data_IF_457062433909
#
_entry.id   IF_457062433909
#
_cell.length_a   1.000
_cell.length_b   1.000
_cell.length_c   1.000
_cell.angle_alpha   90.00
_cell.angle_beta   90.00
_cell.angle_gamma   90.00
#
_symmetry.space_group_name_H-M   'P 1'
#
loop_
_entity.id
_entity.type
_entity.pdbx_description
1 polymer ?
#
# COMPACT_ATOMS: atom_id res chain seq x y z
N UNK A 1 2.23 -8.61 15.42
CA UNK A 1 1.96 -8.41 14.25
C UNK A 1 1.36 -7.03 13.61
N UNK A 2 1.82 -5.89 12.55
CA UNK A 2 1.61 -4.62 11.75
C UNK A 2 0.34 -5.23 10.81
N UNK A 3 -0.66 -4.52 10.60
CA UNK A 3 -0.55 -4.59 9.11
C UNK A 3 -1.13 -3.16 9.19
N UNK A 4 -0.22 -3.29 7.75
CA UNK A 4 -0.38 -1.66 6.98
C UNK A 4 -0.97 -1.74 5.64
N UNK A 5 -2.09 -0.90 5.91
CA UNK A 5 -3.15 -1.19 4.69
C UNK A 5 -3.27 0.21 4.00
N UNK A 6 -2.76 0.31 2.76
CA UNK A 6 -2.97 1.28 1.43
C UNK A 6 -4.59 1.28 1.18
N UNK A 7 -5.26 2.36 1.19
CA UNK A 7 -6.30 2.69 0.22
C UNK A 7 -6.81 3.99 -0.10
N UNK A 8 -7.60 3.72 -1.21
CA UNK A 8 -7.96 4.79 -2.30
C UNK A 8 -9.12 4.36 -2.84
N UNK A 9 -10.18 5.02 -3.28
CA UNK A 9 -11.24 5.36 -4.27
C UNK A 9 -10.51 5.72 -5.18
N UNK A 10 -9.47 6.26 -5.53
CA UNK A 10 -9.19 6.32 -6.69
C UNK A 10 -7.96 5.65 -7.50
N UNK A 11 -8.53 5.10 -8.60
CA UNK A 11 -7.12 4.80 -9.16
C UNK A 11 -5.75 5.61 -9.87
N UNK A 12 -4.74 4.68 -10.09
CA UNK A 12 -4.09 5.28 -10.34
C UNK A 12 -3.07 6.54 -9.56
N UNK A 13 -3.77 6.46 -8.46
CA UNK A 13 -2.60 7.26 -7.38
C UNK A 13 -1.50 7.01 -6.78
N UNK A 14 -1.25 6.07 -7.19
CA UNK A 14 0.50 5.53 -6.90
C UNK A 14 0.22 4.12 -5.42
N UNK A 15 -1.53 3.63 -5.11
CA UNK A 15 -1.24 3.29 -3.94
C UNK A 15 -0.43 1.90 -3.83
N UNK A 16 -0.63 1.03 -5.04
CA UNK A 16 0.49 -0.20 -5.22
C UNK A 16 2.09 0.39 -5.28
N UNK A 17 2.17 1.09 -5.90
CA UNK A 17 3.67 1.48 -5.65
C UNK A 17 3.92 1.99 -4.18
N UNK A 18 3.12 2.46 -3.25
CA UNK A 18 3.51 2.93 -1.94
C UNK A 18 3.66 1.46 -1.23
N UNK A 19 2.35 0.38 -1.43
CA UNK A 19 2.79 -0.66 -0.85
C UNK A 19 3.96 -1.08 -0.64
N UNK A 20 4.81 -1.11 -1.99
CA UNK A 20 5.48 -2.27 -2.42
C UNK A 20 7.05 -1.68 -1.69
N UNK A 21 7.32 -0.14 -2.01
CA UNK A 21 8.56 0.29 -1.56
C UNK A 21 8.04 0.14 -0.46
N UNK A 22 7.51 0.70 0.39
CA UNK A 22 7.38 0.44 1.99
C UNK A 22 7.27 -0.87 2.29
N UNK A 23 6.87 -1.95 1.73
CA UNK A 23 7.24 -3.37 2.15
C UNK A 23 8.85 -3.44 1.93
N UNK A 24 9.41 -3.34 0.47
CA UNK A 24 10.93 -3.35 0.59
C UNK A 24 12.13 -2.72 1.54
N UNK A 25 11.45 -0.83 1.90
CA UNK A 25 12.26 -0.68 2.46
C UNK A 25 11.97 -1.14 4.15
N UNK A 26 10.82 -1.59 4.72
CA UNK A 26 10.78 -2.02 6.07
C UNK A 26 11.49 -3.03 6.12
N UNK A 27 11.32 -3.96 5.38
CA UNK A 27 11.89 -5.64 5.30
C UNK A 27 13.24 -5.34 5.33
N UNK A 28 14.29 -4.52 4.47
CA UNK A 28 15.66 -4.00 4.82
C UNK A 28 16.21 -3.08 6.60
N UNK A 29 15.13 -3.44 7.46
CA UNK A 29 15.22 -2.53 8.68
C UNK A 29 14.97 -4.16 9.43
N UNK A 30 14.59 -4.97 9.06
CA UNK A 30 15.01 -6.62 9.52
C UNK A 30 13.56 -7.36 10.14
N UNK A 31 12.30 -6.87 10.05
CA UNK A 31 11.40 -8.02 10.64
C UNK A 31 10.64 -8.56 9.31
N UNK A 32 10.39 -9.72 9.79
CA UNK A 32 9.83 -10.41 8.85
C UNK A 32 8.31 -9.52 7.59
N UNK A 33 8.42 -9.22 6.52
CA UNK A 33 7.70 -8.69 5.68
C UNK A 33 7.02 -9.55 4.59
N UNK A 34 5.26 -9.47 4.69
CA UNK A 34 4.94 -10.11 3.75
C UNK A 34 3.78 -8.93 2.71
N UNK A 35 4.09 -8.52 1.45
CA UNK A 35 3.29 -7.73 1.39
C UNK A 35 2.34 -8.77 0.17
N UNK A 36 0.98 -8.58 0.52
CA UNK A 36 -0.35 -9.05 -0.10
C UNK A 36 -1.11 -8.50 -1.32
N UNK A 37 -0.90 -8.68 -2.32
CA UNK A 37 -2.22 -7.98 -3.46
C UNK A 37 -3.52 -8.33 -3.49
N UNK A 38 -4.06 -7.71 -2.92
CA UNK A 38 -5.44 -8.01 -3.05
C UNK A 38 -6.42 -7.52 -4.14
N UNK A 39 -5.68 -6.59 -4.79
CA UNK A 39 -6.05 -5.89 -6.33
C UNK A 39 -6.02 -7.15 -7.32
N UNK A 40 -7.31 -7.03 -7.80
CA UNK A 40 -7.19 -7.71 -9.34
C UNK A 40 -6.46 -7.23 -10.42
N UNK A 41 -5.70 -6.25 -10.22
CA UNK A 41 -4.79 -5.78 -11.15
C UNK A 41 -3.46 -6.31 -11.13
N UNK A 42 -3.24 -7.34 -9.86
CA UNK A 42 -2.46 -8.14 -9.53
C UNK A 42 -0.58 -7.53 -9.80
N UNK A 43 -0.64 -6.28 -9.96
CA UNK A 43 0.59 -5.50 -9.84
C UNK A 43 1.20 -5.04 -8.85
N UNK A 44 1.13 -5.66 -7.73
CA UNK A 44 2.18 -5.34 -6.87
C UNK A 44 3.53 -6.04 -7.14
N UNK A 45 3.44 -7.17 -7.50
CA UNK A 45 4.80 -8.02 -8.03
C UNK A 45 5.74 -7.28 -8.72
N UNK A 46 5.02 -6.80 -9.56
CA UNK A 46 6.01 -6.29 -10.68
C UNK A 46 6.67 -4.58 -10.11
N UNK A 47 6.38 -4.05 -9.17
CA UNK A 47 6.68 -3.26 -8.31
C UNK A 47 8.30 -3.87 -7.61
N UNK A 48 7.66 -5.39 -6.97
CA UNK A 48 8.86 -5.86 -5.96
C UNK A 48 9.79 -7.09 -7.09
N UNK A 49 9.85 -6.57 -8.39
CA UNK A 49 10.75 -7.54 -9.04
C UNK A 49 10.66 -8.58 -10.11
N UNK A 50 9.14 -8.79 -10.18
CA UNK A 50 8.55 -9.97 -11.23
C UNK A 50 9.08 -9.22 -12.23
N UNK A 51 8.93 -9.62 -13.50
CA UNK A 51 8.59 -9.38 -14.97
C UNK A 51 7.68 -9.65 -15.70
N UNK A 52 6.33 -10.52 -15.02
CA UNK A 52 5.04 -10.24 -15.63
C UNK A 52 4.27 -10.96 -14.22
N UNK A 53 3.03 -10.68 -14.02
CA UNK A 53 2.09 -10.65 -12.87
C UNK A 53 1.79 -11.85 -13.13
N UNK A 54 2.24 -12.73 -11.97
CA UNK A 54 2.26 -14.24 -11.32
C UNK A 54 1.13 -14.66 -11.96
N UNK A 55 0.48 -15.86 -12.43
CA UNK A 55 -0.97 -16.68 -12.74
C UNK A 55 -1.54 -17.50 -11.26
N UNK A 56 -0.41 -18.01 -10.50
CA UNK A 56 -0.37 -18.42 -8.92
C UNK A 56 -0.31 -17.08 -8.32
N UNK A 57 -1.55 -17.60 -7.48
CA UNK A 57 -1.93 -16.52 -6.04
C UNK A 57 -2.52 -16.85 -5.19
N UNK A 58 -3.20 -16.21 -4.13
CA UNK A 58 -4.54 -16.74 -2.99
C UNK A 58 -6.00 -16.76 -4.18
N UNK A 59 -6.46 -15.80 -4.73
CA UNK A 59 -7.36 -16.08 -5.86
C UNK A 59 -7.44 -16.62 -6.11
N UNK A 60 -6.94 -18.10 -7.01
CA UNK A 60 -6.83 -18.99 -7.41
C UNK A 60 -7.10 -20.58 -6.69
N UNK A 61 -6.24 -20.22 -5.40
CA UNK A 61 -6.28 -20.93 -4.21
C UNK A 61 -6.80 -20.43 -3.23
N UNK A 62 -8.25 -20.36 -2.84
CA UNK A 62 -9.08 -19.30 -2.11
C UNK A 62 -9.23 -20.20 -1.21
N UNK A 63 -9.62 -21.32 -1.56
CA UNK A 63 -9.48 -22.74 -0.03
C UNK A 63 -8.50 -23.50 0.51
N UNK A 64 -7.50 -23.09 0.31
CA UNK A 64 -6.12 -23.56 0.47
C UNK A 64 -5.23 -22.79 1.46
N UNK A 65 -4.21 -23.17 2.14
CA UNK A 65 -3.25 -22.86 2.75
C UNK A 65 -2.32 -21.44 1.98
N UNK A 66 -2.71 -20.17 2.15
CA UNK A 66 -2.31 -18.75 1.32
C UNK A 66 -0.64 -19.44 1.39
N UNK A 67 -0.10 -19.60 1.91
CA UNK A 67 1.35 -19.86 2.14
C UNK A 67 2.18 -20.07 0.89
N UNK A 68 1.44 -21.70 0.25
CA UNK A 68 1.90 -22.02 -0.51
C UNK A 68 2.14 -21.32 -1.88
N UNK A 69 1.44 -20.04 -2.00
CA UNK A 69 1.38 -19.07 -3.18
C UNK A 69 2.17 -18.28 -3.12
N UNK A 70 3.01 -18.40 -1.56
CA UNK A 70 3.98 -16.98 -1.36
C UNK A 70 5.37 -16.96 -2.23
N UNK A 71 5.81 -15.97 -3.02
CA UNK A 71 6.93 -15.70 -3.90
C UNK A 71 7.99 -15.05 -2.64
N UNK A 72 9.35 -14.81 -2.63
CA UNK A 72 10.11 -14.19 -2.19
C UNK A 72 10.96 -13.54 -3.11
N UNK A 73 11.28 -11.97 -3.16
CA UNK A 73 11.99 -11.55 -3.62
C UNK A 73 13.70 -11.98 -3.46
N UNK A 74 14.65 -10.67 -4.44
CA UNK A 74 16.12 -10.55 -3.46
C UNK A 74 15.89 -9.28 -2.63
N UNK A 75 15.13 -8.72 -2.19
CA UNK A 75 15.19 -7.68 -1.09
C UNK A 75 14.72 -8.55 0.40
N UNK A 76 14.31 -9.61 0.50
CA UNK A 76 13.55 -10.20 1.17
C UNK A 76 12.25 -10.12 2.02
N UNK A 77 11.30 -9.10 0.89
CA UNK A 77 9.72 -9.57 0.83
C UNK A 77 8.82 -10.56 0.50
N UNK A 78 8.93 -11.46 0.91
CA UNK A 78 7.35 -11.93 1.23
C UNK A 78 6.35 -11.72 0.27
N UNK A 79 5.95 -12.30 -1.20
CA UNK A 79 4.95 -11.56 -1.90
C UNK A 79 3.75 -12.75 -1.65
N UNK A 80 2.77 -12.25 -1.30
CA UNK A 80 1.18 -12.78 -1.31
C UNK A 80 0.67 -12.36 -2.87
N UNK A 81 0.39 -13.01 -4.01
CA UNK A 81 0.26 -11.95 -5.02
C UNK A 81 -1.41 -12.52 -5.50
N UNK A 82 -2.09 -11.70 -5.69
CA UNK A 82 -3.72 -12.32 -6.44
C UNK A 82 -3.93 -12.99 -6.92
N UNK A 83 -2.85 -13.56 -7.76
CA UNK A 83 -2.82 -14.45 -9.11
C UNK A 83 -3.60 -14.41 -10.25
N UNK A 84 -3.85 -15.32 -10.95
CA UNK A 84 -4.29 -15.20 -12.66
C UNK A 84 -5.97 -14.23 -12.47
N UNK A 85 -6.21 -13.18 -13.31
CA UNK A 85 -7.53 -12.44 -13.08
C UNK A 85 -8.75 -14.04 -13.40
N UNK A 86 -9.50 -13.99 -12.72
CA UNK A 86 -10.31 -15.01 -13.56
C UNK A 86 -11.61 -13.64 -13.43
N UNK A 87 -11.89 -14.43 -15.15
CA UNK A 87 -13.48 -13.57 -15.74
C UNK A 87 -15.06 -14.11 -14.82
N UNK A 88 -14.48 -15.39 -14.44
CA UNK A 88 -15.75 -16.11 -13.48
C UNK A 88 -16.80 -15.08 -12.57
N UNK A 89 -17.72 -14.42 -12.68
CA UNK A 89 -18.20 -13.54 -12.30
C UNK A 89 -18.54 -14.46 -10.28
N UNK A 90 -18.40 -15.83 -10.41
CA UNK A 90 -17.74 -16.46 -8.97
C UNK A 90 -17.14 -15.85 -8.23
N UNK A 91 -16.29 -14.34 -8.69
CA UNK A 91 -15.64 -13.86 -7.80
C UNK A 91 -16.73 -13.67 -6.44
N UNK A 92 -17.42 -14.39 -5.57
CA UNK A 92 -18.14 -14.11 -4.83
C UNK A 92 -17.28 -13.29 -3.64
N UNK A 93 -18.60 -12.24 -3.38
CA UNK A 93 -18.02 -11.25 -2.14
C UNK A 93 -17.92 -12.33 -1.38
N UNK A 94 -16.07 -12.24 -0.57
CA UNK A 94 -15.99 -12.60 0.49
C UNK A 94 -16.84 -11.92 1.41
N UNK A 95 -17.53 -13.00 2.63
CA UNK A 95 -18.22 -12.81 3.75
C UNK A 95 -17.91 -11.87 4.63
N UNK A 96 -18.12 -11.08 5.26
CA UNK A 96 -17.69 -10.88 6.19
C UNK A 96 -16.91 -11.28 7.44
N UNK A 97 -15.67 -10.23 7.57
CA UNK A 97 -14.60 -10.74 8.51
C UNK A 97 -14.09 -12.31 7.53
N UNK A 98 -14.30 -12.35 6.37
CA UNK A 98 -13.33 -13.80 5.95
C UNK A 98 -11.70 -13.30 5.72
N UNK A 99 -11.52 -11.96 5.37
CA UNK A 99 -10.25 -11.69 5.08
C UNK A 99 -9.39 -11.59 6.44
N UNK A 100 -10.11 -11.53 7.41
CA UNK A 100 -9.27 -11.68 8.85
C UNK A 100 -8.88 -13.28 9.31
N UNK A 101 -9.94 -13.79 9.06
CA UNK A 101 -9.55 -15.25 9.43
C UNK A 101 -8.43 -15.56 8.03
N UNK A 102 -8.78 -15.36 7.44
CA UNK A 102 -7.31 -15.60 6.19
C UNK A 102 -6.05 -15.07 7.00
N UNK A 103 -5.88 -14.01 7.29
CA UNK A 103 -4.93 -13.17 7.79
C UNK A 103 -4.41 -14.23 8.94
N UNK A 104 -5.60 -14.21 10.11
CA UNK A 104 -4.73 -15.09 11.06
C UNK A 104 -4.44 -16.25 10.83
N UNK A 105 -4.73 -16.98 9.91
CA UNK A 105 -4.24 -18.93 9.29
C UNK A 105 -2.74 -18.38 8.91
N UNK A 106 -2.30 -17.20 8.78
CA UNK A 106 -1.09 -17.07 8.31
C UNK A 106 -0.11 -17.47 9.70
N UNK A 107 0.62 -18.63 9.35
CA UNK A 107 2.13 -18.90 10.25
C UNK A 107 3.02 -17.99 9.95
N UNK A 108 2.99 -17.00 11.08
CA UNK A 108 3.96 -15.53 11.04
C UNK A 108 4.60 -15.36 11.95
N UNK A 109 5.75 -14.99 12.50
CA UNK A 109 6.23 -14.67 13.66
C UNK A 109 5.30 -13.16 13.55
N UNK A 110 5.36 -12.83 15.59
CA UNK A 110 4.78 -12.04 16.00
C UNK A 110 4.91 -10.78 15.54
N UNK A 111 6.23 -10.24 15.27
CA UNK A 111 7.28 -9.07 14.84
C UNK A 111 6.87 -8.72 13.39
N UNK A 112 6.09 -9.80 12.21
CA UNK A 112 5.57 -9.63 11.29
C UNK A 112 5.04 -8.33 10.75
N UNK A 113 5.30 -8.20 10.03
CA UNK A 113 4.81 -6.70 8.94
C UNK A 113 3.67 -6.93 7.64
N UNK A 114 2.55 -7.00 7.93
CA UNK A 114 2.08 -7.29 6.51
C UNK A 114 1.41 -6.04 6.09
N UNK A 115 1.69 -5.71 4.88
CA UNK A 115 1.30 -4.46 3.70
C UNK A 115 0.64 -4.96 2.75
N UNK A 116 -0.84 -4.54 2.78
CA UNK A 116 -2.23 -5.00 1.74
C UNK A 116 -2.19 -3.90 0.68
N UNK A 117 -2.12 -3.80 0.04
CA UNK A 117 -2.64 -3.48 -1.71
C UNK A 117 -3.69 -4.01 -1.96
N UNK A 118 -4.78 -3.07 -1.71
CA UNK A 118 -6.31 -3.30 -1.94
C UNK A 118 -6.49 -2.95 -3.79
N UNK A 119 -7.91 -3.14 -3.52
CA UNK A 119 -8.27 -2.79 -4.80
C UNK A 119 -8.71 -1.27 -4.25
N UNK A 120 -9.65 -0.69 -5.33
CA UNK A 120 -10.47 1.05 -5.15
C UNK A 120 -11.02 0.64 -3.86
N UNK A 121 -11.66 1.56 -2.96
CA UNK A 121 -12.75 1.56 -2.46
C UNK A 121 -13.91 2.02 -3.40
N UNK A 122 -15.12 1.46 -3.19
CA UNK A 122 -15.32 0.73 -1.99
C UNK A 122 -15.54 -0.23 -1.95
N UNK A 123 -14.67 -1.54 -2.38
CA UNK A 123 -14.23 -2.70 -2.97
C UNK A 123 -14.44 -3.91 -1.47
N UNK A 124 -14.68 -4.79 -1.57
CA UNK A 124 -15.75 -5.34 -0.25
C UNK A 124 -14.22 -6.04 0.14
N UNK A 125 -13.26 -6.21 -0.26
CA UNK A 125 -11.80 -6.90 0.16
C UNK A 125 -10.92 -4.82 0.64
N UNK A 126 -10.83 -4.75 0.05
CA UNK A 126 -11.25 -3.04 0.46
C UNK A 126 -11.05 -2.29 1.94
N UNK A 127 -12.64 -2.67 1.79
CA UNK A 127 -13.35 -2.47 2.93
C UNK A 127 -13.03 -3.37 4.58
N UNK A 128 -12.58 -4.62 3.91
CA UNK A 128 -12.40 -5.77 5.03
C UNK A 128 -10.67 -5.48 5.78
N UNK A 129 -10.17 -5.47 4.58
CA UNK A 129 -8.67 -4.50 5.20
C UNK A 129 -8.15 -3.84 5.58
N UNK A 130 -9.48 -2.60 5.82
CA UNK A 130 -9.67 -1.36 6.67
C UNK A 130 -9.50 -1.84 7.84
N UNK A 131 -10.31 -2.65 7.97
CA UNK A 131 -10.94 -3.50 9.56
C UNK A 131 -10.20 -3.90 9.99
N UNK A 132 -8.95 -4.80 9.33
CA UNK A 132 -8.26 -5.61 9.81
C UNK A 132 -6.47 -4.49 10.49
N UNK A 133 -6.34 -3.03 9.70
CA UNK A 133 -5.30 -2.85 10.07
C UNK A 133 -5.05 -2.20 10.87
N UNK A 134 -4.08 -2.24 11.06
CA UNK A 134 -2.99 -1.31 12.28
C UNK A 134 -3.07 -0.34 12.21
N UNK A 135 -2.75 0.48 10.96
CA UNK A 135 -2.64 1.23 10.50
C UNK A 135 -2.73 1.64 8.94
N UNK A 136 -4.70 2.52 8.55
CA UNK A 136 -4.83 2.40 7.68
C UNK A 136 -4.38 3.86 6.83
N UNK A 137 -3.36 3.93 5.51
CA UNK A 137 -3.15 4.87 4.85
C UNK A 137 -4.20 5.17 4.04
N UNK A 138 -4.41 6.45 3.89
CA UNK A 138 -5.15 6.69 2.76
C UNK A 138 -4.50 7.45 1.67
N UNK A 139 -4.57 7.46 0.60
CA UNK A 139 -3.32 7.90 -0.59
C UNK A 139 -4.30 8.42 -1.79
N UNK A 140 -4.04 9.66 -1.33
CA UNK A 140 -4.44 10.54 -2.48
C UNK A 140 -3.93 11.43 -3.26
N UNK A 141 -3.48 12.04 -4.68
CA UNK A 141 -2.84 12.69 -5.52
C UNK A 141 -3.16 14.33 -5.66
N UNK A 142 -2.01 15.17 -5.79
CA UNK A 142 -2.45 16.24 -5.59
C UNK A 142 -3.27 16.65 -6.81
N UNK A 143 -4.53 16.33 -7.04
CA UNK A 143 -4.96 16.78 -7.99
C UNK A 143 -6.58 17.12 -7.66
N UNK A 144 -7.73 17.90 -8.28
CA UNK A 144 -8.55 18.41 -8.34
C UNK A 144 -9.73 17.25 -7.81
N UNK A 145 -9.69 15.78 -8.45
CA UNK A 145 -10.04 14.72 -8.52
C UNK A 145 -10.17 14.26 -6.88
N UNK A 146 -9.23 14.51 -6.12
CA UNK A 146 -8.75 13.94 -4.45
C UNK A 146 -9.60 15.72 -4.02
N UNK A 147 -9.14 16.59 -4.26
CA UNK A 147 -10.19 17.10 -3.75
C UNK A 147 -11.65 17.34 -3.57
N UNK A 148 -12.33 16.86 -4.98
CA UNK A 148 -13.78 16.13 -4.97
C UNK A 148 -14.14 15.26 -3.86
N UNK A 149 -13.63 14.30 -3.88
CA UNK A 149 -13.39 13.39 -2.93
C UNK A 149 -13.56 13.41 -1.18
N UNK A 150 -12.43 14.58 -0.85
CA UNK A 150 -12.57 14.67 0.63
C UNK A 150 -13.57 14.15 1.44
N UNK A 151 -15.19 14.80 1.25
CA UNK A 151 -16.17 14.50 2.45
C UNK A 151 -16.07 13.01 2.57
N UNK A 152 -16.02 12.03 1.50
CA UNK A 152 -16.18 10.72 1.73
C UNK A 152 -15.34 10.19 2.04
N UNK A 153 -13.96 10.52 1.94
CA UNK A 153 -13.26 10.07 2.99
C UNK A 153 -12.58 10.50 4.37
N UNK A 154 -13.59 11.24 4.57
CA UNK A 154 -13.59 12.24 5.63
C UNK A 154 -14.55 11.18 6.38
N UNK A 155 -16.10 10.55 5.92
CA UNK A 155 -16.96 9.93 6.46
C UNK A 155 -16.34 8.60 6.68
N UNK A 156 -15.30 8.15 5.46
CA UNK A 156 -15.08 6.60 5.53
C UNK A 156 -14.28 6.42 6.71
N UNK A 157 -13.06 7.81 7.10
CA UNK A 157 -12.19 7.57 8.08
C UNK A 157 -12.94 7.51 9.56
N UNK A 158 -14.08 8.23 9.57
CA UNK A 158 -14.68 8.35 10.47
C UNK A 158 -15.32 7.05 11.35
N UNK A 159 -15.42 5.91 10.05
CA UNK A 159 -16.00 4.63 10.15
C UNK A 159 -15.23 3.48 10.97
N UNK A 160 -13.66 4.03 10.44
CA UNK A 160 -12.96 3.12 10.60
C UNK A 160 -13.13 2.75 12.30
N UNK A 161 -12.48 0.80 12.43
CA UNK A 161 -12.65 0.95 13.93
C UNK A 161 -11.71 1.39 14.63
N UNK A 162 -12.23 1.94 15.72
CA UNK A 162 -11.49 3.08 17.28
C UNK A 162 -10.15 2.16 17.57
N UNK A 163 -9.47 1.02 17.04
CA UNK A 163 -8.28 0.92 17.06
C UNK A 163 -7.42 0.83 15.97
N UNK A 164 -7.87 1.38 14.82
CA UNK A 164 -7.19 1.71 13.65
C UNK A 164 -7.02 3.06 13.64
N UNK A 165 -5.48 3.19 13.51
CA UNK A 165 -4.44 4.61 13.45
C UNK A 165 -5.00 4.35 11.76
N UNK A 166 -5.04 5.91 11.34
CA UNK A 166 -4.93 6.18 9.98
C UNK A 166 -4.39 7.58 10.10
N UNK A 167 -3.64 8.08 8.35
CA UNK A 167 -3.26 8.58 7.50
C UNK A 167 -3.34 9.47 6.28
N UNK A 168 -3.02 10.12 5.66
CA UNK A 168 -3.22 10.56 4.84
C UNK A 168 -1.90 10.57 3.67
N UNK A 169 -1.44 9.99 2.82
CA UNK A 169 -0.44 10.29 1.96
C UNK A 169 -0.51 10.45 0.78
N UNK A 170 0.20 11.92 0.66
CA UNK A 170 0.25 12.84 -0.93
C UNK A 170 1.03 12.26 -1.82
N UNK A 171 0.81 11.82 -3.21
CA UNK A 171 1.36 12.06 -4.61
C UNK A 171 1.14 12.30 -5.28
N UNK A 172 1.73 12.67 -6.13
CA UNK A 172 1.63 12.94 -8.07
C UNK A 172 1.85 14.97 -7.61
N UNK A 173 3.00 15.62 -6.38
CA UNK A 173 3.39 16.46 -6.16
C UNK A 173 4.37 17.02 -7.12
N UNK A 174 3.83 17.93 -8.37
CA UNK A 174 4.46 18.88 -8.94
C UNK A 174 4.36 20.11 -8.81
N UNK A 175 5.87 20.77 -7.79
CA UNK A 175 5.83 22.17 -8.00
C UNK A 175 5.27 23.33 -9.08
N UNK A 176 5.82 22.22 -10.79
CA UNK A 176 5.79 23.21 -11.61
C UNK A 176 4.36 23.69 -12.25
N UNK A 177 3.42 22.82 -11.82
CA UNK A 177 1.84 22.96 -11.82
C UNK A 177 1.16 23.76 -10.63
N UNK A 178 0.51 24.46 -11.21
CA UNK A 178 -0.15 25.49 -10.56
C UNK A 178 -1.50 24.83 -10.04
N UNK A 179 -2.24 23.96 -10.97
CA UNK A 179 -3.20 23.14 -10.27
C UNK A 179 -2.63 22.72 -9.30
N UNK A 180 -1.62 21.40 -9.51
CA UNK A 180 -1.28 20.47 -8.48
C UNK A 180 -0.62 21.46 -7.00
N UNK A 181 -0.22 22.45 -7.16
CA UNK A 181 0.11 23.46 -6.07
C UNK A 181 -1.00 23.63 -5.17
N UNK A 182 -2.00 24.11 -5.94
CA UNK A 182 -3.28 25.04 -5.69
C UNK A 182 -4.20 23.62 -4.44
N UNK A 183 -4.22 22.19 -5.31
CA UNK A 183 -4.62 20.85 -4.64
C UNK A 183 -3.70 20.72 -3.65
N UNK A 184 -2.22 20.75 -3.70
CA UNK A 184 -1.43 20.25 -2.98
C UNK A 184 -1.74 21.03 -1.11
N UNK A 185 -2.10 22.75 -1.45
CA UNK A 185 -2.54 23.29 -0.20
C UNK A 185 -3.43 23.09 0.05
N UNK A 186 -4.92 22.95 -0.70
CA UNK A 186 -6.15 22.95 0.39
C UNK A 186 -5.85 21.23 0.58
N UNK A 187 -5.77 20.17 0.01
CA UNK A 187 -5.44 18.85 0.51
C UNK A 187 -4.30 19.26 1.99
N UNK A 188 -3.40 19.65 2.20
CA UNK A 188 -2.69 20.18 3.78
C UNK A 188 -3.49 20.63 4.38
N UNK A 189 -4.06 21.61 4.39
CA UNK A 189 -4.97 22.67 5.03
C UNK A 189 -6.50 21.36 5.66
N UNK A 190 -6.94 20.48 5.05
CA UNK A 190 -7.75 19.88 4.94
C UNK A 190 -7.46 18.60 5.69
N UNK A 191 -6.53 18.16 5.67
CA UNK A 191 -5.42 16.77 6.50
C UNK A 191 -4.90 17.00 7.78
N UNK A 192 -4.84 17.99 7.97
CA UNK A 192 -3.20 19.01 8.46
C UNK A 192 -2.96 17.69 9.48
N UNK A 193 -3.67 17.25 10.60
CA UNK A 193 -3.68 16.32 11.93
C UNK A 193 -3.31 14.99 11.73
N UNK A 194 -4.13 14.43 10.11
CA UNK A 194 -3.59 13.37 9.65
C UNK A 194 -2.59 13.02 8.37
N UNK A 195 -1.93 13.72 8.23
CA UNK A 195 -1.03 13.96 6.79
C UNK A 195 0.21 13.75 6.95
N UNK A 196 0.90 12.20 6.32
CA UNK A 196 2.03 11.75 6.72
C UNK A 196 2.85 13.01 5.76
N UNK A 197 4.18 13.76 6.56
CA UNK A 197 4.72 15.19 6.66
C UNK A 197 5.58 15.08 4.86
N UNK A 198 5.85 13.82 4.54
CA UNK A 198 6.39 13.36 3.61
C UNK A 198 5.85 13.17 2.03
N UNK A 199 5.18 14.54 1.55
CA UNK A 199 4.30 14.06 0.07
C UNK A 199 5.53 13.47 -0.80
N UNK A 200 5.16 12.69 -1.76
CA UNK A 200 5.65 11.95 -2.74
C UNK A 200 5.48 13.28 -4.11
N UNK A 201 6.77 13.53 -4.96
CA UNK A 201 6.69 14.14 -5.48
C UNK A 201 6.46 13.38 -7.20
N UNK A 202 6.64 13.94 -7.97
CA UNK A 202 6.31 13.57 -9.47
C UNK A 202 7.44 13.18 -9.66
N UNK A 203 7.98 12.36 -9.97
CA UNK A 203 9.36 12.06 -10.66
C UNK A 203 9.66 10.74 -11.62
N UNK A 204 10.28 11.09 -12.64
CA UNK A 204 10.51 10.32 -14.00
C UNK A 204 11.16 8.69 -13.44
N UNK A 205 11.90 9.12 -12.14
CA UNK A 205 12.74 7.95 -11.79
C UNK A 205 11.27 6.51 -11.16
N UNK A 206 10.54 6.98 -10.71
CA UNK A 206 9.62 6.30 -10.22
C UNK A 206 9.04 5.04 -11.89
N UNK A 207 8.92 5.41 -13.06
CA UNK A 207 8.46 5.11 -14.28
C UNK A 207 9.49 4.14 -14.61
N UNK A 208 10.93 4.68 -14.88
CA UNK A 208 11.81 4.17 -15.19
C UNK A 208 12.46 2.42 -14.09
N UNK A 209 12.18 3.13 -12.68
CA UNK A 209 12.24 1.91 -11.38
C UNK A 209 11.49 0.80 -12.21
N UNK A 210 10.26 1.47 -12.30
CA UNK A 210 9.19 0.23 -12.84
C UNK A 210 9.08 -0.37 -13.91
N UNK A 211 9.77 0.34 -14.85
CA UNK A 211 10.28 -0.53 -16.06
C UNK A 211 11.52 -1.70 -15.79
N UNK A 212 12.28 -1.36 -15.07
CA UNK A 212 13.12 -2.32 -14.48
C UNK A 212 13.15 -3.41 -13.52
N UNK A 213 11.68 -3.19 -13.05
CA UNK A 213 11.20 -4.25 -11.86
C UNK A 213 11.93 -3.77 -10.83
N UNK A 214 12.17 -2.56 -10.68
CA UNK A 214 12.87 -2.18 -8.99
C UNK A 214 12.24 -1.30 -8.55
N UNK A 215 12.69 -1.04 -7.28
CA UNK A 215 12.17 0.19 -6.09
C UNK A 215 12.44 1.33 -6.95
N UNK A 216 12.25 2.35 -6.54
CA UNK A 216 13.08 3.68 -6.79
C UNK A 216 14.43 3.78 -5.92
N UNK A 217 14.48 3.47 -4.75
CA UNK A 217 15.68 3.55 -4.14
C UNK A 217 16.90 2.85 -4.51
N UNK A 218 16.48 1.35 -5.08
CA UNK A 218 17.52 1.12 -5.36
C UNK A 218 17.95 0.91 -7.41
N UNK A 219 16.92 2.01 -7.93
CA UNK A 219 17.45 2.39 -9.31
C UNK A 219 17.96 3.54 -9.11
N UNK A 220 17.77 4.70 -8.47
CA UNK A 220 18.24 5.96 -8.18
C UNK A 220 17.96 6.75 -6.78
N UNK A 221 18.83 5.83 -6.03
CA UNK A 221 18.78 6.30 -4.45
C UNK A 221 19.07 7.78 -4.42
N UNK A 222 19.67 8.59 -5.41
CA UNK A 222 19.48 10.03 -5.07
C UNK A 222 18.51 11.01 -5.83
N UNK A 223 17.31 9.93 -6.05
CA UNK A 223 16.33 11.11 -6.76
C UNK A 223 15.26 11.48 -5.57
N UNK A 224 14.69 12.49 -6.00
CA UNK A 224 13.41 13.09 -5.20
C UNK A 224 12.82 12.01 -4.38
N UNK A 225 11.95 11.48 -5.39
CA UNK A 225 11.06 10.50 -5.24
C UNK A 225 11.51 9.02 -4.24
N UNK A 226 12.77 8.52 -4.43
CA UNK A 226 14.06 7.63 -3.22
C UNK A 226 13.87 8.43 -1.96
N UNK A 227 13.73 9.83 -1.64
CA UNK A 227 14.04 10.52 -0.14
C UNK A 227 12.54 11.00 0.16
N UNK A 228 11.60 10.99 -0.73
CA UNK A 228 10.67 10.88 -0.43
C UNK A 228 9.48 9.89 0.46
N UNK A 229 9.66 8.27 -0.58
CA UNK A 229 9.35 7.28 -0.23
C UNK A 229 10.59 6.40 1.23
N UNK A 230 11.70 6.87 0.86
CA UNK A 230 12.51 6.67 2.49
C UNK A 230 11.71 7.54 3.71
N UNK A 231 11.34 8.57 3.59
CA UNK A 231 11.31 9.47 4.46
C UNK A 231 9.58 9.03 5.14
N UNK A 232 8.66 8.74 3.91
CA UNK A 232 7.47 8.03 4.09
C UNK A 232 7.31 6.80 4.92
N UNK A 233 8.25 5.75 4.85
CA UNK A 233 8.64 4.68 5.33
C UNK A 233 9.06 4.59 6.41
N UNK A 234 9.94 5.43 6.97
CA UNK A 234 10.82 5.62 8.09
C UNK A 234 9.26 6.47 9.25
N UNK A 235 8.40 7.17 8.49
CA UNK A 235 7.21 7.99 9.51
C UNK A 235 6.19 6.55 9.86
N UNK A 236 6.27 5.88 8.66
CA UNK A 236 4.84 4.41 8.85
C UNK A 236 6.23 3.70 10.10
N UNK A 237 6.89 3.13 10.08
CA UNK A 237 8.11 2.50 10.67
C UNK A 237 7.54 3.49 12.41
N UNK A 238 7.90 4.57 12.22
CA UNK A 238 7.40 4.96 13.54
C UNK A 238 6.16 5.26 14.37
N UNK A 239 5.47 5.08 13.03
CA UNK A 239 3.98 4.96 13.54
C UNK A 239 3.41 3.51 14.15
N UNK A 240 3.84 2.23 13.47
CA UNK A 240 3.47 1.21 13.52
C UNK A 240 4.64 1.14 15.38
N UNK A 241 5.77 1.62 15.82
CA UNK A 241 6.18 1.41 16.94
C UNK A 241 7.71 0.35 16.69
N UNK A 242 8.11 0.37 15.43
CA UNK A 242 8.69 -0.06 14.35
C UNK A 242 10.66 0.39 14.30
N UNK A 243 10.42 1.50 15.00
CA UNK A 243 11.15 2.87 15.45
C UNK A 243 12.59 2.77 16.10
N UNK A 244 12.20 2.00 17.20
CA UNK A 244 12.88 2.06 18.40
C UNK A 244 14.38 1.14 18.74
N UNK A 245 14.45 0.46 17.59
CA UNK A 245 15.55 -0.55 17.56
C UNK A 245 16.81 0.11 16.61
N UNK A 246 17.55 0.86 16.98
CA UNK A 246 19.04 1.31 17.17
C UNK A 246 19.71 0.61 18.03
N UNK A 247 20.42 0.08 17.07
CA UNK A 247 21.81 -0.68 17.69
C UNK A 247 22.52 0.11 18.66
#
# INVERSE_FOLDING_TARGET
MHHIVFLSPLGGVGRTTLAAHVATLLASHGPPTLAIDLSPQNALGLHLGLQAPPDRGWQPARERWWGECALENSAGVRLLPHGAWSRSADAARPEPGWLQARLAGLDLPPESILVLDTPPLPAPLALQAAQCASLAVLVLDASARSLRLQGALREFADQLPAGVRWAVALTGVDPRSASRRDALHMLRAQWQEHLIPYPLHADEHMQQALAQALCVHQHAPQSQAAHDMQGLSDWIARACGLGDTAP
#
